data_IF_110949753265
#
_entry.id   IF_110949753265
#
_cell.length_a   1.000
_cell.length_b   1.000
_cell.length_c   1.000
_cell.angle_alpha   90.00
_cell.angle_beta   90.00
_cell.angle_gamma   90.00
#
_symmetry.space_group_name_H-M   'P 1'
#
loop_
_entity.id
_entity.type
_entity.pdbx_description
1 polymer ?
#
# COMPACT_ATOMS: atom_id res chain seq x y z
N UNK A 1 43.87 29.40 -2.77
CA UNK A 1 42.96 27.92 -2.61
C UNK A 1 42.15 28.12 -2.81
N UNK A 2 42.17 27.10 -4.20
CA UNK A 2 41.28 26.55 -4.68
C UNK A 2 40.64 25.37 -4.10
N UNK A 3 38.98 25.70 -4.33
CA UNK A 3 37.88 24.63 -3.69
C UNK A 3 37.40 23.92 -5.17
N UNK A 4 37.75 22.82 -4.92
CA UNK A 4 37.36 21.24 -5.55
C UNK A 4 36.08 21.49 -5.45
N UNK A 5 35.20 21.67 -6.51
CA UNK A 5 33.49 20.94 -6.07
C UNK A 5 33.45 20.01 -6.65
N UNK A 6 33.23 19.14 -5.67
CA UNK A 6 32.82 17.23 -6.29
C UNK A 6 31.55 17.81 -7.02
N UNK A 7 30.87 18.04 -8.13
CA UNK A 7 29.53 17.58 -8.66
C UNK A 7 29.48 16.14 -9.19
N UNK A 8 28.26 15.48 -8.20
CA UNK A 8 28.05 13.90 -8.41
C UNK A 8 26.88 14.02 -9.47
N UNK A 9 27.51 13.44 -10.50
CA UNK A 9 26.65 13.45 -11.69
C UNK A 9 26.03 12.17 -11.80
N UNK A 10 25.10 11.89 -11.67
CA UNK A 10 23.95 10.63 -12.03
C UNK A 10 24.02 10.41 -13.17
N UNK A 11 24.65 9.51 -13.77
CA UNK A 11 24.63 8.84 -15.16
C UNK A 11 23.70 7.98 -15.12
N UNK A 12 22.14 7.64 -16.20
CA UNK A 12 21.25 6.56 -15.86
C UNK A 12 22.05 5.93 -17.10
N UNK A 13 22.17 4.43 -16.23
CA UNK A 13 22.87 3.61 -17.31
C UNK A 13 21.63 2.46 -17.42
N UNK A 14 21.58 2.10 -18.76
CA UNK A 14 20.78 0.53 -18.47
C UNK A 14 21.35 -0.37 -19.00
N UNK A 15 21.85 -1.32 -17.67
CA UNK A 15 22.46 -2.22 -17.76
C UNK A 15 21.41 -4.28 -18.13
N UNK A 16 21.97 -4.77 -19.43
CA UNK A 16 21.26 -6.01 -19.94
C UNK A 16 21.55 -7.29 -19.19
N UNK A 17 21.12 -8.28 -19.32
CA UNK A 17 21.58 -9.61 -18.55
C UNK A 17 20.96 -10.53 -19.26
N UNK A 18 21.76 -11.86 -19.56
CA UNK A 18 20.49 -12.95 -20.33
C UNK A 18 20.48 -14.22 -19.23
N UNK A 19 19.58 -14.54 -19.21
CA UNK A 19 19.33 -15.89 -18.14
C UNK A 19 19.42 -15.95 -16.64
N UNK A 20 20.26 -14.96 -16.14
CA UNK A 20 20.54 -14.86 -14.70
C UNK A 20 21.02 -13.12 -14.57
N UNK A 21 20.41 -12.91 -13.43
CA UNK A 21 20.22 -11.81 -12.68
C UNK A 21 21.54 -11.23 -11.72
N UNK A 22 22.68 -10.93 -12.21
CA UNK A 22 23.88 -10.64 -11.60
C UNK A 22 23.27 -10.14 -9.95
N UNK A 23 23.97 -10.59 -8.90
CA UNK A 23 23.78 -10.80 -7.46
C UNK A 23 23.55 -9.08 -6.88
N UNK A 24 24.36 -8.33 -7.66
CA UNK A 24 24.36 -6.77 -7.58
C UNK A 24 23.64 -5.75 -7.99
N UNK A 25 22.48 -6.81 -9.16
CA UNK A 25 21.29 -5.89 -9.15
C UNK A 25 19.90 -6.78 -8.68
N UNK A 26 20.23 -7.92 -7.51
CA UNK A 26 18.66 -8.36 -7.44
C UNK A 26 18.06 -7.38 -6.80
N UNK A 27 18.18 -6.66 -5.92
CA UNK A 27 17.47 -5.39 -5.15
C UNK A 27 16.97 -4.65 -6.24
N UNK A 28 17.40 -4.25 -7.53
CA UNK A 28 17.32 -3.09 -8.24
C UNK A 28 16.28 -3.41 -8.77
N UNK A 29 15.30 -2.45 -9.55
CA UNK A 29 13.61 -2.54 -10.17
C UNK A 29 14.55 -2.93 -11.92
N UNK A 30 13.92 -4.09 -12.16
CA UNK A 30 14.24 -4.67 -13.16
C UNK A 30 13.26 -5.03 -13.90
N UNK A 31 13.55 -4.78 -15.23
CA UNK A 31 12.55 -5.50 -16.18
C UNK A 31 12.75 -6.56 -16.91
N UNK A 32 11.97 -7.79 -17.09
CA UNK A 32 11.95 -8.70 -17.36
C UNK A 32 11.46 -8.91 -19.18
N UNK A 33 11.88 -10.12 -19.91
CA UNK A 33 11.43 -10.56 -20.97
C UNK A 33 11.51 -11.98 -21.16
N UNK A 34 10.09 -13.09 -21.34
CA UNK A 34 10.55 -14.11 -21.26
C UNK A 34 10.15 -14.25 -22.93
N UNK A 35 10.52 -14.84 -23.77
CA UNK A 35 9.56 -15.29 -24.79
C UNK A 35 9.39 -17.01 -24.87
N UNK A 36 7.95 -17.18 -24.77
CA UNK A 36 7.34 -17.90 -25.39
C UNK A 36 6.50 -18.54 -26.88
N UNK A 37 8.47 -18.29 -27.37
CA UNK A 37 8.19 -19.26 -28.83
C UNK A 37 9.21 -20.06 -29.39
N UNK A 38 9.16 -21.15 -29.79
CA UNK A 38 10.16 -21.86 -29.97
C UNK A 38 11.18 -21.19 -31.77
N UNK A 39 10.48 -20.27 -32.12
CA UNK A 39 10.57 -19.76 -33.50
C UNK A 39 11.49 -18.11 -33.66
N UNK A 40 11.57 -17.62 -33.75
CA UNK A 40 12.27 -16.25 -33.98
C UNK A 40 10.76 -15.46 -34.32
N UNK A 41 10.81 -14.54 -33.32
CA UNK A 41 9.99 -13.76 -33.09
C UNK A 41 10.24 -12.59 -34.49
N UNK A 42 9.34 -12.09 -34.94
CA UNK A 42 9.63 -11.30 -36.27
C UNK A 42 9.80 -9.96 -35.96
N UNK A 43 10.40 -9.04 -36.34
CA UNK A 43 10.65 -7.44 -36.13
C UNK A 43 9.49 -7.05 -36.51
N UNK A 44 8.92 -6.30 -35.59
CA UNK A 44 7.82 -5.42 -36.16
C UNK A 44 8.21 -4.23 -37.08
N UNK A 45 7.43 -3.69 -37.77
CA UNK A 45 7.55 -2.91 -38.75
C UNK A 45 7.26 -1.57 -38.05
N UNK A 46 6.69 -1.13 -37.11
CA UNK A 46 5.87 -0.09 -36.34
C UNK A 46 5.49 -0.26 -34.86
N UNK A 47 5.50 0.59 -34.36
CA UNK A 47 5.18 0.55 -32.66
C UNK A 47 3.73 -0.01 -32.48
N UNK A 48 2.83 0.29 -33.69
CA UNK A 48 1.30 -0.20 -33.42
C UNK A 48 1.36 -1.69 -33.67
N UNK A 49 2.02 -2.07 -35.01
CA UNK A 49 2.25 -3.81 -34.79
C UNK A 49 3.06 -4.15 -33.47
N UNK A 50 3.97 -3.83 -32.97
CA UNK A 50 4.62 -4.62 -32.11
C UNK A 50 3.67 -4.64 -30.70
N UNK A 51 2.84 -3.59 -30.86
CA UNK A 51 1.65 -3.35 -29.67
C UNK A 51 1.04 -4.66 -29.97
N UNK A 52 0.92 -5.05 -30.91
CA UNK A 52 -0.37 -6.26 -31.20
C UNK A 52 0.43 -7.68 -31.38
N UNK A 53 1.64 -7.97 -31.74
CA UNK A 53 2.36 -9.15 -31.63
C UNK A 53 3.32 -9.24 -31.00
N UNK A 54 4.04 -8.71 -30.17
CA UNK A 54 4.79 -8.81 -29.09
C UNK A 54 4.39 -9.28 -27.86
N UNK A 55 3.22 -8.61 -27.21
CA UNK A 55 2.58 -9.22 -25.94
C UNK A 55 2.16 -10.84 -26.16
N UNK A 56 1.86 -11.37 -27.54
CA UNK A 56 1.44 -12.62 -27.80
C UNK A 56 2.66 -13.77 -27.69
N UNK A 57 3.56 -12.99 -27.84
CA UNK A 57 5.22 -14.40 -28.15
C UNK A 57 5.97 -13.94 -26.80
N UNK A 58 5.99 -12.83 -26.10
CA UNK A 58 7.24 -12.42 -25.18
C UNK A 58 5.96 -12.01 -23.96
N UNK A 59 6.20 -12.54 -22.96
CA UNK A 59 6.05 -12.40 -21.86
C UNK A 59 7.31 -11.06 -20.89
N UNK A 60 6.73 -9.98 -20.38
CA UNK A 60 7.53 -9.20 -19.73
C UNK A 60 6.65 -8.89 -18.44
N UNK A 61 7.60 -8.38 -17.49
CA UNK A 61 7.24 -7.95 -15.88
C UNK A 61 8.76 -6.86 -15.18
N UNK A 62 7.60 -7.09 -14.13
CA UNK A 62 8.73 -6.21 -13.41
C UNK A 62 9.47 -7.19 -12.27
N UNK A 63 10.57 -6.75 -11.65
CA UNK A 63 11.24 -8.02 -10.71
C UNK A 63 11.29 -6.36 -9.70
N UNK A 64 11.29 -7.14 -8.39
CA UNK A 64 11.43 -5.30 -7.35
C UNK A 64 11.77 -6.32 -6.05
N UNK A 65 12.58 -5.63 -5.47
CA UNK A 65 12.80 -5.94 -3.68
C UNK A 65 11.41 -6.55 -2.83
N UNK A 66 10.70 -6.24 -3.56
CA UNK A 66 8.76 -6.68 -3.24
C UNK A 66 8.26 -8.01 -3.70
N UNK A 67 9.02 -8.91 -3.05
CA UNK A 67 7.80 -10.50 -3.65
C UNK A 67 6.69 -10.61 -3.57
N UNK A 68 5.86 -9.77 -2.78
CA UNK A 68 4.58 -10.12 -3.20
C UNK A 68 4.27 -8.87 -3.99
N UNK A 69 4.59 -7.78 -4.68
CA UNK A 69 4.72 -7.02 -5.93
C UNK A 69 4.36 -7.91 -6.96
N UNK A 70 5.97 -8.46 -7.04
CA UNK A 70 6.48 -9.78 -7.90
C UNK A 70 5.37 -10.56 -7.96
N UNK A 71 5.07 -11.69 -7.34
CA UNK A 71 4.27 -12.76 -7.09
C UNK A 71 2.60 -12.25 -7.64
N UNK A 72 2.13 -10.66 -7.41
CA UNK A 72 0.94 -10.31 -7.99
C UNK A 72 0.93 -10.04 -9.00
N UNK A 73 2.25 -9.48 -9.50
CA UNK A 73 2.20 -8.72 -11.08
C UNK A 73 2.50 -10.29 -11.93
N UNK A 74 3.07 -11.19 -11.80
CA UNK A 74 3.15 -12.04 -12.31
C UNK A 74 1.77 -12.87 -12.38
N UNK A 75 0.88 -13.22 -11.47
CA UNK A 75 -0.47 -13.62 -11.16
C UNK A 75 -1.83 -12.94 -12.14
N UNK A 76 -1.34 -11.86 -11.98
CA UNK A 76 -2.55 -11.18 -12.86
C UNK A 76 -2.04 -11.01 -14.28
N UNK A 77 -1.10 -11.14 -14.92
CA UNK A 77 -1.40 -11.65 -16.47
C UNK A 77 -1.85 -12.76 -16.65
N UNK A 78 -2.70 -12.42 -17.79
CA UNK A 78 -3.50 -13.18 -18.57
C UNK A 78 -3.11 -14.32 -19.30
N UNK A 79 -2.99 -15.60 -18.77
CA UNK A 79 -2.99 -16.62 -19.33
C UNK A 79 -3.91 -16.86 -20.43
N UNK A 80 -3.59 -17.42 -21.89
CA UNK A 80 -4.30 -18.07 -22.37
C UNK A 80 -5.08 -19.61 -21.89
N UNK A 81 -6.40 -19.75 -22.24
CA UNK A 81 -7.00 -20.96 -21.52
C UNK A 81 -5.95 -22.13 -21.96
N UNK A 82 -5.51 -22.10 -21.30
CA UNK A 82 -5.11 -24.10 -21.34
C UNK A 82 -6.25 -25.09 -22.29
N UNK A 83 -5.67 -25.26 -23.14
CA UNK A 83 -6.99 -26.03 -24.32
C UNK A 83 -7.02 -27.56 -24.13
N UNK A 84 -6.58 -28.18 -23.01
CA UNK A 84 -6.75 -29.33 -22.42
C UNK A 84 -7.61 -29.40 -20.86
N UNK A 85 -7.60 -28.38 -20.46
CA UNK A 85 -8.37 -27.78 -19.35
C UNK A 85 -9.53 -28.15 -19.26
N UNK A 86 -10.36 -29.56 -18.43
CA UNK A 86 -11.67 -29.91 -18.04
C UNK A 86 -12.31 -28.30 -17.40
N UNK A 87 -13.61 -28.17 -18.38
CA UNK A 87 -14.31 -26.98 -17.78
C UNK A 87 -14.14 -26.54 -16.29
N UNK A 88 -14.28 -27.57 -15.40
CA UNK A 88 -14.36 -27.53 -13.66
C UNK A 88 -13.11 -27.63 -13.20
N UNK A 89 -11.71 -28.04 -13.35
CA UNK A 89 -10.69 -27.25 -13.20
C UNK A 89 -10.04 -26.26 -13.69
N UNK A 90 -11.01 -25.79 -14.96
CA UNK A 90 -10.43 -24.09 -15.64
C UNK A 90 -11.35 -23.34 -14.34
N UNK A 91 -12.49 -23.54 -13.75
CA UNK A 91 -13.27 -22.70 -12.54
C UNK A 91 -12.86 -22.64 -11.09
N UNK A 92 -12.03 -23.85 -11.04
CA UNK A 92 -11.06 -24.36 -9.87
C UNK A 92 -9.68 -23.47 -9.83
N UNK A 93 -9.03 -23.37 -10.89
CA UNK A 93 -7.81 -22.30 -10.81
C UNK A 93 -8.11 -21.12 -11.24
N UNK A 94 -9.50 -20.89 -11.84
CA UNK A 94 -9.80 -19.19 -12.11
C UNK A 94 -10.03 -18.20 -10.45
N UNK A 95 -10.95 -19.47 -9.39
CA UNK A 95 -11.25 -19.37 -8.50
C UNK A 95 -10.03 -18.83 -7.27
N UNK A 96 -9.15 -20.11 -7.43
CA UNK A 96 -8.13 -20.46 -6.55
C UNK A 96 -7.09 -19.05 -7.31
N UNK A 97 -6.88 -18.17 -8.46
CA UNK A 97 -6.24 -17.16 -8.80
C UNK A 97 -6.83 -16.03 -7.97
N UNK A 98 -8.31 -16.17 -7.87
CA UNK A 98 -8.98 -14.74 -7.83
C UNK A 98 -8.92 -14.80 -6.06
N UNK A 99 -8.93 -15.91 -5.43
CA UNK A 99 -8.68 -16.05 -4.18
C UNK A 99 -7.35 -15.78 -3.63
N UNK A 100 -6.29 -16.19 -4.47
CA UNK A 100 -4.76 -15.37 -4.48
C UNK A 100 -4.53 -13.75 -4.30
N UNK A 101 -4.92 -13.36 -5.51
CA UNK A 101 -5.04 -12.23 -6.05
C UNK A 101 -5.52 -11.36 -4.76
N UNK A 102 -6.40 -11.75 -4.23
CA UNK A 102 -7.49 -11.12 -3.00
C UNK A 102 -6.58 -10.95 -2.02
N UNK A 103 -5.77 -12.17 -1.41
CA UNK A 103 -5.21 -12.34 -0.30
C UNK A 103 -4.47 -11.40 -0.16
N UNK A 104 -3.63 -11.50 -1.46
CA UNK A 104 -2.19 -10.58 -1.51
C UNK A 104 -2.22 -9.22 -1.81
N UNK A 105 -3.64 -8.42 -2.36
CA UNK A 105 -3.85 -7.73 -2.43
C UNK A 105 -4.65 -7.10 -0.81
N UNK A 106 -4.85 -7.92 0.13
CA UNK A 106 -5.14 -7.51 1.67
C UNK A 106 -3.47 -8.06 1.93
N UNK A 107 -3.01 -8.39 1.98
CA UNK A 107 -1.27 -8.69 2.61
C UNK A 107 -0.67 -7.46 2.42
N UNK A 108 -0.52 -7.01 1.00
CA UNK A 108 -0.27 -5.55 0.59
C UNK A 108 -0.87 -4.09 1.07
N UNK A 109 -1.66 -4.35 1.22
CA UNK A 109 -2.66 -3.05 1.96
C UNK A 109 -2.39 -3.45 3.31
N UNK A 110 -2.37 -4.65 3.76
CA UNK A 110 -1.61 -4.86 5.65
C UNK A 110 -0.23 -3.85 5.43
N UNK A 111 0.93 -4.02 4.36
CA UNK A 111 2.23 -4.18 4.42
C UNK A 111 2.41 -3.00 4.10
N UNK A 112 1.72 -1.85 3.49
CA UNK A 112 2.10 -0.80 2.47
C UNK A 112 0.81 -0.01 2.56
N UNK A 113 -0.68 -0.18 3.28
CA UNK A 113 -1.21 0.84 3.51
C UNK A 113 -1.77 0.76 4.56
N UNK A 114 -1.43 0.94 6.29
CA UNK A 114 -1.90 1.45 7.37
C UNK A 114 -2.22 2.66 7.51
N UNK A 115 -3.04 3.51 7.45
CA UNK A 115 -3.51 5.04 7.85
C UNK A 115 -3.09 4.75 9.18
N UNK A 116 -1.81 5.30 9.78
CA UNK A 116 -1.40 5.52 10.92
C UNK A 116 -1.27 6.74 11.38
N UNK A 117 -1.99 6.70 12.60
CA UNK A 117 -1.38 7.96 13.70
C UNK A 117 0.05 8.04 14.53
N UNK A 118 0.61 9.21 13.90
CA UNK A 118 1.95 9.50 14.23
C UNK A 118 1.74 9.89 15.89
N UNK A 119 2.74 9.18 16.00
CA UNK A 119 3.05 9.26 17.83
C UNK A 119 3.27 10.51 18.20
N UNK A 120 3.05 10.90 19.47
CA UNK A 120 3.88 12.39 19.81
C UNK A 120 5.25 12.05 20.35
N UNK A 121 6.69 12.58 19.87
CA UNK A 121 8.09 12.59 20.02
C UNK A 121 8.23 13.20 21.66
N UNK A 122 7.44 13.62 22.07
CA UNK A 122 7.20 14.55 23.86
C UNK A 122 7.30 13.35 24.85
N UNK A 123 8.02 13.37 25.45
CA UNK A 123 8.27 12.25 26.88
C UNK A 123 7.15 12.10 27.82
N UNK A 124 6.28 11.40 27.54
CA UNK A 124 4.87 11.39 27.86
C UNK A 124 4.90 10.50 29.53
N UNK A 125 6.15 10.32 30.07
CA UNK A 125 6.39 9.61 31.23
C UNK A 125 5.64 10.56 32.52
N UNK A 126 6.21 11.89 32.60
CA UNK A 126 5.05 12.42 33.37
C UNK A 126 3.60 12.07 34.04
N UNK A 127 3.01 12.67 35.22
CA UNK A 127 1.78 12.25 35.28
C UNK A 127 1.06 13.63 34.52
N UNK A 128 -0.48 13.10 34.34
CA UNK A 128 -1.06 13.64 33.29
C UNK A 128 -1.58 14.99 33.87
N UNK A 129 -1.67 15.39 35.19
CA UNK A 129 -1.88 16.77 35.74
C UNK A 129 -0.54 17.14 35.44
N UNK A 130 0.58 16.99 35.48
CA UNK A 130 2.06 17.74 35.59
C UNK A 130 2.05 18.16 34.12
N UNK A 131 1.50 17.06 33.01
CA UNK A 131 1.92 17.73 31.57
C UNK A 131 0.96 18.26 31.32
N UNK A 132 -0.58 18.64 31.79
CA UNK A 132 -1.99 19.62 31.17
C UNK A 132 -1.43 21.19 31.64
N UNK A 133 -0.59 20.82 32.69
CA UNK A 133 -0.30 21.96 33.66
C UNK A 133 0.76 23.09 32.71
N UNK A 134 1.90 22.49 31.91
CA UNK A 134 2.40 22.94 31.05
C UNK A 134 2.25 23.43 29.19
N UNK A 135 2.52 24.77 28.95
CA UNK A 135 1.09 25.33 28.05
C UNK A 135 2.07 24.43 26.27
N UNK A 136 3.81 24.48 26.86
CA UNK A 136 4.33 24.21 25.21
C UNK A 136 3.75 22.35 25.00
N UNK A 137 3.54 21.53 25.87
CA UNK A 137 3.58 20.58 26.05
C UNK A 137 1.99 20.28 25.01
N UNK A 138 0.78 21.03 26.20
CA UNK A 138 -0.92 20.95 25.36
C UNK A 138 -0.92 21.46 23.99
N UNK A 139 0.22 22.72 23.79
CA UNK A 139 0.10 22.95 22.53
C UNK A 139 0.69 21.99 21.11
N UNK A 140 2.12 21.54 21.26
CA UNK A 140 2.45 20.43 20.93
C UNK A 140 1.21 19.52 20.91
N UNK A 141 0.83 18.76 21.62
CA UNK A 141 -0.31 17.50 22.03
C UNK A 141 -1.07 18.12 21.21
N UNK A 142 -1.97 19.36 20.94
CA UNK A 142 -3.49 20.09 20.12
C UNK A 142 -2.74 19.39 18.45
N UNK A 143 -1.48 20.07 18.05
CA UNK A 143 -1.16 19.68 16.97
C UNK A 143 -1.15 18.06 16.49
N UNK A 144 -0.99 17.26 17.50
CA UNK A 144 -0.84 15.93 17.07
C UNK A 144 -2.70 15.43 17.31
N UNK A 145 -3.40 16.28 18.43
CA UNK A 145 -4.61 15.73 18.41
C UNK A 145 -5.42 16.07 16.75
N UNK A 146 -5.56 17.47 16.11
CA UNK A 146 -5.99 18.18 14.89
C UNK A 146 -5.37 17.06 13.91
N UNK A 147 -3.95 16.83 13.71
CA UNK A 147 -3.53 15.59 12.32
C UNK A 147 -4.40 14.61 12.89
N UNK A 148 -4.19 13.95 13.65
CA UNK A 148 -5.08 12.80 13.67
C UNK A 148 -6.46 13.36 13.60
N UNK A 149 -7.38 14.03 14.08
CA UNK A 149 -8.82 14.19 13.49
C UNK A 149 -8.83 14.02 12.21
N UNK A 150 -7.60 15.24 11.51
CA UNK A 150 -8.05 15.28 9.79
C UNK A 150 -8.05 13.80 9.74
N UNK A 151 -7.55 13.16 10.07
CA UNK A 151 -6.57 11.91 9.46
C UNK A 151 -7.92 10.92 9.25
N UNK A 152 -8.57 10.81 10.73
CA UNK A 152 -9.24 10.02 10.65
C UNK A 152 -10.88 10.08 9.91
N UNK A 153 -10.94 11.80 9.79
CA UNK A 153 -12.27 12.77 9.41
C UNK A 153 -12.19 11.98 8.10
N UNK A 154 -10.45 11.73 7.04
CA UNK A 154 -10.43 11.68 5.65
C UNK A 154 -10.47 10.30 5.36
N UNK A 155 -9.92 9.38 6.66
CA UNK A 155 -10.05 7.93 5.93
C UNK A 155 -11.69 7.73 6.06
N UNK A 156 -12.54 8.18 6.99
CA UNK A 156 -13.92 7.74 6.92
C UNK A 156 -14.33 8.23 5.53
N UNK A 157 -14.52 9.31 4.98
CA UNK A 157 -14.66 9.94 4.19
C UNK A 157 -14.59 8.72 2.87
N UNK A 158 -13.04 8.47 2.88
CA UNK A 158 -12.96 8.22 1.39
C UNK A 158 -13.16 6.40 1.27
N UNK A 159 -13.41 5.67 2.84
CA UNK A 159 -14.18 4.42 3.37
C UNK A 159 -15.77 4.47 2.50
N UNK A 160 -16.16 5.58 2.67
CA UNK A 160 -17.61 5.77 1.99
C UNK A 160 -18.02 6.08 0.75
N UNK A 161 -17.24 7.00 0.32
CA UNK A 161 -17.13 7.12 -1.10
C UNK A 161 -16.71 5.93 -2.24
N UNK A 162 -16.21 4.75 -1.36
CA UNK A 162 -15.89 3.32 -2.29
C UNK A 162 -17.04 2.37 -2.56
N UNK A 163 -17.00 2.06 -3.92
CA UNK A 163 -18.02 1.29 -4.49
C UNK A 163 -17.56 -0.07 -4.95
N UNK A 164 -18.07 -1.31 -4.65
CA UNK A 164 -17.71 -2.39 -5.05
C UNK A 164 -16.67 -2.51 -6.41
N UNK A 165 -15.66 -3.01 -6.52
CA UNK A 165 -15.09 -3.48 -7.54
C UNK A 165 -15.62 -4.86 -8.25
N UNK A 166 -16.43 -4.38 -9.66
CA UNK A 166 -16.61 -5.86 -10.26
C UNK A 166 -18.08 -6.12 -9.57
N UNK A 167 -19.14 -6.91 -10.32
CA UNK A 167 -20.12 -7.23 -10.50
C UNK A 167 -20.94 -8.83 -9.28
N UNK A 168 -21.52 -7.95 -8.47
CA UNK A 168 -22.60 -9.37 -7.77
C UNK A 168 -21.69 -8.98 -6.37
N UNK A 169 -22.34 -10.10 -5.66
CA UNK A 169 -22.11 -10.50 -4.31
C UNK A 169 -20.79 -10.33 -3.91
N UNK A 170 -19.95 -10.82 -4.12
CA UNK A 170 -18.30 -11.19 -4.16
C UNK A 170 -17.49 -9.58 -3.68
N UNK A 171 -18.20 -8.80 -5.03
CA UNK A 171 -17.68 -7.70 -4.89
C UNK A 171 -17.92 -6.68 -3.83
N UNK A 172 -18.63 -6.83 -3.23
CA UNK A 172 -19.67 -6.49 -1.51
C UNK A 172 -18.98 -6.50 -0.68
N UNK A 173 -18.95 -8.45 -0.67
CA UNK A 173 -18.87 -8.99 0.67
C UNK A 173 -16.68 -8.62 0.66
N UNK A 174 -16.47 -8.37 -0.65
CA UNK A 174 -14.53 -7.85 -0.37
C UNK A 174 -14.51 -6.30 0.09
N UNK A 175 -15.33 -5.85 -0.60
CA UNK A 175 -15.86 -4.36 -0.28
C UNK A 175 -15.40 -3.95 1.39
N UNK A 176 -16.37 -4.58 2.11
CA UNK A 176 -17.01 -4.44 3.15
C UNK A 176 -16.19 -4.96 4.14
N UNK A 177 -15.00 -6.06 3.69
CA UNK A 177 -13.75 -6.66 4.72
C UNK A 177 -12.77 -5.55 4.38
N UNK A 178 -12.58 -5.02 3.24
CA UNK A 178 -11.43 -3.96 3.27
C UNK A 178 -12.06 -2.65 4.13
N UNK A 179 -13.18 -2.26 4.05
CA UNK A 179 -13.55 -1.69 4.83
C UNK A 179 -13.56 -1.91 6.71
N UNK A 180 -13.78 -2.96 7.01
CA UNK A 180 -13.85 -3.33 7.98
C UNK A 180 -12.28 -3.70 8.52
N UNK A 181 -11.10 -4.00 7.96
CA UNK A 181 -9.99 -3.91 8.39
C UNK A 181 -9.24 -2.88 8.24
N UNK A 182 -9.58 -1.82 7.26
CA UNK A 182 -9.50 -0.43 7.17
C UNK A 182 -9.53 0.37 9.07
N UNK A 183 -10.97 0.42 9.29
CA UNK A 183 -11.57 0.70 10.28
C UNK A 183 -11.23 0.05 11.48
N UNK A 184 -11.55 -1.25 11.85
CA UNK A 184 -10.79 -1.60 12.72
C UNK A 184 -9.59 -1.47 13.31
N UNK A 185 -8.40 -1.60 12.26
CA UNK A 185 -6.52 -1.13 12.51
C UNK A 185 -6.92 -0.10 13.07
N UNK A 186 -7.43 1.15 12.47
CA UNK A 186 -7.72 2.42 12.89
C UNK A 186 -8.17 2.84 14.65
N UNK A 187 -9.56 1.91 14.75
CA UNK A 187 -10.26 1.61 16.05
C UNK A 187 -8.92 1.09 16.89
N UNK A 188 -8.12 -0.24 16.84
CA UNK A 188 -7.30 -0.53 17.99
C UNK A 188 -6.05 0.52 17.94
N UNK A 189 -5.27 1.24 17.17
CA UNK A 189 -4.78 2.71 17.31
C UNK A 189 -4.90 3.41 18.36
N UNK A 190 -6.05 4.03 18.05
CA UNK A 190 -6.83 4.99 18.75
C UNK A 190 -6.74 4.27 20.39
N UNK A 191 -6.78 2.78 20.81
CA UNK A 191 -6.61 2.24 22.34
C UNK A 191 -5.48 2.21 22.32
N UNK A 192 -4.48 2.52 21.88
CA UNK A 192 -3.20 2.77 22.11
C UNK A 192 -3.19 3.64 23.23
N UNK A 193 -1.83 3.33 24.47
CA UNK A 193 -1.58 3.91 25.55
C UNK A 193 -1.03 5.21 25.49
N UNK A 194 -0.18 5.81 24.21
CA UNK A 194 -0.01 6.98 24.22
C UNK A 194 -0.99 7.40 23.80
N UNK A 195 -1.82 7.35 22.40
CA UNK A 195 -3.14 7.89 22.21
C UNK A 195 -3.85 8.34 23.69
N UNK A 196 -4.61 7.18 24.19
CA UNK A 196 -5.04 7.35 25.12
C UNK A 196 -4.87 8.37 26.66
N UNK A 197 -3.39 8.41 26.84
CA UNK A 197 -2.28 9.06 27.73
C UNK A 197 -2.57 11.20 27.04
N UNK A 198 -2.37 10.52 25.32
CA UNK A 198 -2.19 12.39 24.98
C UNK A 198 -4.02 12.89 25.19
N UNK A 199 -5.38 12.24 25.02
CA UNK A 199 -6.40 12.07 25.14
C UNK A 199 -6.85 12.79 26.21
N UNK A 200 -6.18 12.29 27.63
CA UNK A 200 -6.53 12.25 28.71
C UNK A 200 -5.72 13.81 29.57
N UNK A 201 -4.48 13.89 28.64
CA UNK A 201 -3.74 15.20 29.11
C UNK A 201 -4.36 16.67 28.59
N UNK A 202 -5.12 16.24 26.88
CA UNK A 202 -5.96 17.49 26.74
C UNK A 202 -7.32 17.78 27.32
N UNK A 203 -7.68 16.54 27.42
CA UNK A 203 -9.21 16.76 28.44
C UNK A 203 -9.12 17.26 29.98
N UNK A 204 -7.51 17.37 30.78
CA UNK A 204 -7.41 17.31 31.41
C UNK A 204 -6.50 19.29 31.62
N UNK A 205 -6.15 19.62 30.55
CA UNK A 205 -6.12 20.96 30.13
C UNK A 205 -6.95 21.62 29.92
N UNK A 206 -8.28 21.09 29.29
CA UNK A 206 -9.40 21.94 28.69
C UNK A 206 -9.63 22.45 27.75
N UNK A 207 -8.55 21.64 26.93
CA UNK A 207 -8.31 21.94 25.37
C UNK A 207 -9.48 22.19 24.34
N UNK A 208 -9.63 22.86 23.50
CA UNK A 208 -10.63 23.42 22.46
C UNK A 208 -10.84 22.08 21.46
N UNK A 209 -9.27 21.81 21.47
CA UNK A 209 -9.59 20.77 20.40
C UNK A 209 -10.21 19.21 20.41
N UNK A 210 -9.96 19.25 21.86
CA UNK A 210 -10.71 17.85 22.35
C UNK A 210 -12.32 17.58 22.53
N UNK A 211 -13.05 18.54 22.05
CA UNK A 211 -14.17 18.51 21.43
C UNK A 211 -14.57 17.31 20.15
N UNK A 212 -13.78 18.07 19.26
CA UNK A 212 -13.85 18.08 17.89
C UNK A 212 -13.08 16.33 16.91
N UNK A 213 -11.94 15.97 18.42
CA UNK A 213 -11.06 14.79 17.80
C UNK A 213 -11.74 13.79 18.66
N UNK A 214 -13.24 14.32 19.26
CA UNK A 214 -13.93 12.87 20.53
C UNK A 214 -14.77 12.72 19.51
N UNK A 215 -15.40 13.71 18.58
CA UNK A 215 -16.78 13.29 17.50
C UNK A 215 -16.24 12.55 16.59
N UNK A 216 -14.87 12.64 16.30
CA UNK A 216 -14.55 11.56 15.02
C UNK A 216 -14.02 10.51 15.66
N UNK A 217 -13.34 10.55 16.85
CA UNK A 217 -13.16 8.98 17.45
C UNK A 217 -14.38 7.86 17.58
N UNK A 218 -15.65 8.85 18.04
CA UNK A 218 -16.79 8.04 18.31
C UNK A 218 -17.00 7.50 17.02
N UNK A 219 -17.56 8.27 15.46
CA UNK A 219 -17.69 7.73 14.40
C UNK A 219 -16.62 6.73 13.64
N UNK A 220 -15.83 6.66 14.50
CA UNK A 220 -14.89 5.23 13.92
C UNK A 220 -15.75 3.98 14.65
N UNK A 221 -16.27 4.56 15.80
CA UNK A 221 -16.76 2.68 16.58
C UNK A 221 -18.15 2.93 16.06
#
# INVERSE_FOLDING_TARGET
PFQLQEQKVVKVCLYMALDEIPKEFVSDFTVYFLRDAKERVAEPSDLSEANEVLPKVIKFGLLTDDTLLMLKNAISQKEQPVEYCNIQMRSEIQMSRQKFLSVTQQTTQQTEGNIKLEMPTINLDREVSALATVPEVVEALESYAMTWQKLISTALEEQLKKVPQGDGPLAEINLWRERNDTLSALTEQTKLPEVQKVLAILQEAESEHTGDLQIVLRDLR
#
